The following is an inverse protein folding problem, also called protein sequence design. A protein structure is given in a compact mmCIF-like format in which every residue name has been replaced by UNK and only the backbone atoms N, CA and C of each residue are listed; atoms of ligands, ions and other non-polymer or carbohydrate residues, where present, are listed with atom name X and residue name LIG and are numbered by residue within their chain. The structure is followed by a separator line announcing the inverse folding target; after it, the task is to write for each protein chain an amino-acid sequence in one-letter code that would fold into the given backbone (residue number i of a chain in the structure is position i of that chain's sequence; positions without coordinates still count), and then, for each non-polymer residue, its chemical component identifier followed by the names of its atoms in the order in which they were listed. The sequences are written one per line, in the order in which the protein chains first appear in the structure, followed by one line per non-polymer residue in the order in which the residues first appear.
data_IF_252659598865
#
_entry.id   IF_252659598865
#
_cell.length_a   1.000
_cell.length_b   1.000
_cell.length_c   1.000
_cell.angle_alpha   90.00
_cell.angle_beta   90.00
_cell.angle_gamma   90.00
#
_symmetry.space_group_name_H-M   'P 1'
#
loop_
_entity.id
_entity.type
_entity.pdbx_description
1 polymer ?
#
# COMPACT_ATOMS: atom_id res chain seq x y z
N UNK A 1 -10.11 4.44 5.70
CA UNK A 1 -10.17 2.93 5.41
C UNK A 1 -9.06 3.06 4.80
N UNK A 2 -7.87 4.02 5.31
CA UNK A 2 -6.49 3.90 4.23
C UNK A 2 -5.06 3.02 5.02
N UNK A 3 -5.43 3.30 7.18
CA UNK A 3 -4.39 2.70 7.20
C UNK A 3 -4.16 1.39 7.18
N UNK A 4 -5.63 0.57 7.15
CA UNK A 4 -5.57 -0.70 7.30
C UNK A 4 -4.92 -1.13 5.74
N UNK A 5 -5.32 -0.52 4.67
CA UNK A 5 -4.64 -0.83 3.21
C UNK A 5 -3.52 -0.47 3.03
N UNK A 6 -2.74 0.20 3.43
CA UNK A 6 -0.98 0.70 3.69
C UNK A 6 -0.46 -0.70 4.74
N UNK A 7 -0.84 -0.96 5.99
CA UNK A 7 -0.39 -2.08 6.77
C UNK A 7 -0.86 -3.45 5.77
N UNK A 8 -1.96 -3.65 5.11
CA UNK A 8 -1.68 -4.59 4.33
C UNK A 8 -0.50 -4.90 3.12
N UNK A 9 -0.41 -4.16 2.38
CA UNK A 9 0.54 -3.71 1.29
C UNK A 9 2.01 -3.87 2.08
N UNK A 10 2.20 -2.68 3.07
CA UNK A 10 3.29 -3.27 3.79
C UNK A 10 3.75 -5.04 3.91
N UNK A 11 2.96 -5.25 4.64
CA UNK A 11 3.02 -6.82 5.00
C UNK A 11 3.14 -7.46 4.15
N UNK A 12 2.91 -7.66 2.64
CA UNK A 12 3.22 -8.08 1.10
C UNK A 12 3.96 -7.78 0.85
N UNK A 13 4.58 -6.45 0.58
CA UNK A 13 5.97 -5.77 0.59
C UNK A 13 7.18 -6.84 1.04
N UNK A 14 7.14 -6.61 2.43
CA UNK A 14 8.35 -7.19 3.21
C UNK A 14 8.31 -8.97 3.01
N UNK A 15 7.47 -9.28 2.84
CA UNK A 15 7.51 -10.59 2.80
C UNK A 15 7.60 -10.92 1.09
N UNK A 16 7.57 -10.51 0.63
CA UNK A 16 7.98 -10.54 -0.82
C UNK A 16 9.50 -10.76 -1.15
N UNK A 17 9.45 -9.26 -0.52
CA UNK A 17 11.52 -9.39 -0.51
C UNK A 17 12.13 -10.23 0.25
N UNK A 18 11.57 -10.94 1.92
CA UNK A 18 12.63 -11.84 2.16
C UNK A 18 12.54 -12.99 1.66
N UNK A 19 11.18 -13.59 0.83
CA UNK A 19 11.69 -14.87 -0.03
C UNK A 19 12.14 -14.29 -1.33
N UNK A 20 12.05 -13.08 -1.97
CA UNK A 20 13.06 -12.72 -3.49
C UNK A 20 14.51 -13.27 -2.70
N UNK A 21 15.11 -12.47 -1.30
CA UNK A 21 16.55 -13.06 -0.78
C UNK A 21 16.83 -14.12 -0.27
N UNK A 22 15.81 -14.68 0.12
CA UNK A 22 16.03 -16.27 0.30
C UNK A 22 16.27 -17.22 -1.05
N UNK A 23 15.41 -16.72 -2.11
CA UNK A 23 15.59 -17.52 -3.42
C UNK A 23 16.94 -16.85 -4.59
N UNK A 24 17.16 -15.74 -3.94
CA UNK A 24 18.62 -15.10 -4.72
C UNK A 24 19.76 -16.13 -4.06
N UNK A 25 20.06 -16.14 -2.35
CA UNK A 25 21.02 -16.69 -1.98
C UNK A 25 20.76 -18.45 -2.05
N UNK A 26 19.81 -18.97 -2.36
CA UNK A 26 19.60 -20.39 -2.90
C UNK A 26 20.47 -20.75 -4.27
N UNK A 27 20.08 -19.60 -5.35
CA UNK A 27 20.58 -19.78 -6.43
C UNK A 27 21.87 -19.81 -6.08
N UNK A 28 22.45 -18.23 -5.98
CA UNK A 28 23.99 -18.18 -5.45
C UNK A 28 24.73 -19.62 -4.57
N UNK A 29 24.09 -20.03 -3.51
CA UNK A 29 24.82 -21.00 -3.18
C UNK A 29 24.92 -22.54 -3.89
N UNK A 30 23.76 -22.32 -4.87
CA UNK A 30 23.53 -23.42 -5.51
C UNK A 30 24.26 -23.85 -7.16
N UNK A 31 24.74 -22.04 -7.66
CA UNK A 31 25.28 -21.85 -8.81
C UNK A 31 24.14 -21.90 -9.79
N UNK A 32 22.60 -21.58 -9.64
CA UNK A 32 21.57 -21.59 -10.47
C UNK A 32 21.70 -19.86 -10.85
N UNK A 33 21.34 -19.85 -12.36
CA UNK A 33 20.72 -18.63 -12.72
C UNK A 33 19.84 -18.05 -11.49
N UNK A 34 19.70 -16.68 -11.58
CA UNK A 34 18.39 -16.16 -10.53
C UNK A 34 17.51 -16.19 -12.00
N UNK A 35 16.47 -16.54 -11.28
CA UNK A 35 14.56 -16.61 -12.19
C UNK A 35 14.46 -15.47 -12.29
N UNK A 36 14.60 -14.07 -12.69
CA UNK A 36 14.27 -13.01 -12.93
C UNK A 36 13.01 -13.18 -13.14
N UNK A 37 12.80 -13.80 -14.79
CA UNK A 37 11.34 -13.74 -15.40
C UNK A 37 10.51 -14.20 -14.48
N UNK A 38 10.71 -14.98 -13.57
CA UNK A 38 9.39 -16.11 -12.76
C UNK A 38 9.38 -14.47 -11.75
N UNK A 39 10.46 -14.06 -11.20
CA UNK A 39 10.57 -13.12 -10.09
C UNK A 39 9.45 -11.79 -10.54
N UNK A 40 9.97 -11.18 -12.11
CA UNK A 40 8.98 -10.78 -12.81
C UNK A 40 7.76 -10.82 -12.75
N UNK A 41 7.46 -11.66 -13.45
CA UNK A 41 5.54 -12.53 -13.36
C UNK A 41 4.96 -12.27 -11.97
N UNK A 42 5.74 -12.94 -10.83
CA UNK A 42 5.04 -12.47 -9.37
C UNK A 42 4.72 -11.71 -9.70
N UNK A 43 5.98 -10.40 -9.37
CA UNK A 43 5.13 -8.81 -9.38
C UNK A 43 4.44 -8.52 -9.81
N UNK A 44 4.04 -8.80 -11.34
CA UNK A 44 3.10 -8.35 -12.20
C UNK A 44 1.88 -9.19 -11.89
N UNK A 45 1.62 -10.19 -11.35
CA UNK A 45 0.40 -10.56 -10.87
C UNK A 45 0.30 -10.56 -9.23
N UNK A 46 1.19 -9.98 -8.85
CA UNK A 46 1.07 -9.00 -7.00
C UNK A 46 -0.09 -7.52 -7.51
N UNK A 47 0.86 -6.64 -7.99
CA UNK A 47 0.45 -5.41 -8.92
C UNK A 47 -0.98 -5.64 -9.28
N UNK A 48 -1.24 -6.96 -10.19
CA UNK A 48 -2.77 -6.95 -10.61
C UNK A 48 -3.79 -6.78 -9.65
N UNK A 49 -3.75 -7.84 -8.34
CA UNK A 49 -4.40 -8.37 -7.29
C UNK A 49 -4.66 -6.68 -6.36
N UNK A 50 -3.78 -6.40 -6.20
CA UNK A 50 -3.67 -5.20 -5.67
C UNK A 50 -4.55 -4.21 -5.86
N UNK A 51 -4.20 -4.03 -7.47
CA UNK A 51 -5.11 -3.31 -8.76
C UNK A 51 -6.65 -3.39 -7.96
N UNK A 52 -6.68 -5.05 -8.52
CA UNK A 52 -8.48 -5.07 -8.29
C UNK A 52 -9.21 -5.18 -6.73
N UNK A 53 -8.22 -4.85 -5.64
CA UNK A 53 -8.54 -5.36 -4.82
C UNK A 53 -8.94 -3.21 -4.67
N UNK A 54 -7.64 -2.70 -4.80
CA UNK A 54 -8.16 -0.93 -4.69
C UNK A 54 -9.36 -0.81 -5.69
N UNK A 55 -9.99 -1.15 -7.13
CA UNK A 55 -11.05 -0.81 -6.99
C UNK A 55 -12.30 -1.00 -6.69
N UNK A 56 -12.14 -2.66 -5.90
CA UNK A 56 -13.55 -3.20 -5.28
C UNK A 56 -14.16 -2.32 -4.14
N UNK A 57 -12.62 -1.60 -3.61
CA UNK A 57 -12.95 -0.65 -2.57
C UNK A 57 -13.11 0.93 -2.96
N UNK A 58 -13.11 1.25 -4.23
CA UNK A 58 -13.37 2.72 -4.48
C UNK A 58 -12.21 3.47 -4.33
N UNK A 59 -10.83 2.87 -4.31
CA UNK A 59 -9.66 3.45 -3.71
C UNK A 59 -8.52 4.07 -5.14
N UNK A 60 -7.93 5.23 -5.09
CA UNK A 60 -7.35 5.86 -6.04
C UNK A 60 -6.49 4.26 -6.78
N UNK A 61 -5.78 4.59 -7.83
CA UNK A 61 -5.26 3.41 -8.60
C UNK A 61 -3.59 3.29 -8.31
N UNK A 62 -3.40 4.56 -7.85
CA UNK A 62 -1.71 4.38 -6.99
C UNK A 62 -1.81 4.48 -5.30
N UNK A 63 -1.38 4.45 -4.36
CA UNK A 63 -0.89 5.44 -3.04
C UNK A 63 -0.69 6.64 -3.79
N UNK A 64 -1.45 8.00 -3.20
CA UNK A 64 -1.13 9.16 -3.77
C UNK A 64 -0.43 9.99 -2.63
N UNK A 65 0.13 9.38 -1.61
CA UNK A 65 0.68 9.92 -0.62
C UNK A 65 -0.08 11.40 0.21
N UNK A 66 -0.78 11.20 -0.30
CA UNK A 66 -1.98 12.55 0.37
C UNK A 66 -2.92 11.95 0.89
N UNK A 67 -2.83 10.99 1.99
CA UNK A 67 -3.97 10.85 2.99
C UNK A 67 -4.13 11.68 4.17
N UNK A 68 -4.21 12.75 4.14
CA UNK A 68 -4.82 13.38 5.01
C UNK A 68 -5.84 13.54 5.34
N UNK A 69 -6.03 12.42 6.40
CA UNK A 69 -7.52 12.01 6.67
C UNK A 69 -8.16 13.49 6.23
N UNK A 70 -9.89 13.83 6.25
CA UNK A 70 -10.99 14.26 5.68
C UNK A 70 -10.96 15.24 7.06
N UNK A 71 -10.71 14.66 8.20
CA UNK A 71 -10.92 15.51 9.71
C UNK A 71 -9.94 16.51 9.62
N UNK A 72 -8.75 16.36 8.81
CA UNK A 72 -7.84 17.15 8.80
C UNK A 72 -7.69 18.50 8.33
N UNK A 73 -8.38 18.59 7.11
CA UNK A 73 -8.56 19.39 5.67
C UNK A 73 -9.65 19.57 5.66
N UNK A 74 -11.11 19.26 6.81
CA UNK A 74 -12.43 19.78 7.07
C UNK A 74 -12.05 20.88 7.94
N UNK A 75 -12.81 22.20 7.02
CA UNK A 75 -12.78 23.35 7.44
C UNK A 75 -13.08 23.23 9.25
N UNK A 76 -12.35 24.02 10.31
CA UNK A 76 -12.95 24.00 11.58
C UNK A 76 -14.74 24.46 11.69
N UNK A 77 -15.66 23.24 12.01
CA UNK A 77 -16.84 24.14 12.20
C UNK A 77 -16.81 25.21 12.55
N UNK A 78 -17.90 26.06 11.83
CA UNK A 78 -18.52 27.58 12.04
C UNK A 78 -19.35 27.33 13.41
N UNK A 79 -19.02 27.28 14.93
CA UNK A 79 -19.24 27.25 15.75
C UNK A 79 -19.93 28.71 15.90
N UNK A 80 -21.08 29.11 15.91
CA UNK A 80 -22.09 30.27 16.18
C UNK A 80 -22.12 30.50 17.59
N UNK A 81 -21.49 31.28 18.15
CA UNK A 81 -21.00 31.34 19.42
C UNK A 81 -22.61 32.45 19.49
N UNK A 82 -23.80 32.40 20.24
CA UNK A 82 -24.71 33.05 20.44
C UNK A 82 -24.37 34.27 20.75
N UNK A 83 -24.21 35.44 20.23
CA UNK A 83 -23.69 36.78 21.15
C UNK A 83 -24.83 37.25 21.78
N UNK A 84 -25.19 36.51 23.00
CA UNK A 84 -25.89 37.45 24.11
C UNK A 84 -25.61 36.48 25.19
N UNK A 85 -24.67 36.62 25.90
CA UNK A 85 -24.33 36.82 27.45
C UNK A 85 -23.44 37.61 27.93
N UNK A 86 -24.10 38.80 27.73
CA UNK A 86 -23.65 40.15 27.99
C UNK A 86 -24.31 40.41 29.81
#
# INVERSE_FOLDING_TARGET
MTALAVEAESAIAVRLSSVFETLCEYCTKNMIDTPRDFMAGLVCQIERSVHALRETFDLEAAPSGNDAPAWLTEPEPEINRPEDMQ
#
